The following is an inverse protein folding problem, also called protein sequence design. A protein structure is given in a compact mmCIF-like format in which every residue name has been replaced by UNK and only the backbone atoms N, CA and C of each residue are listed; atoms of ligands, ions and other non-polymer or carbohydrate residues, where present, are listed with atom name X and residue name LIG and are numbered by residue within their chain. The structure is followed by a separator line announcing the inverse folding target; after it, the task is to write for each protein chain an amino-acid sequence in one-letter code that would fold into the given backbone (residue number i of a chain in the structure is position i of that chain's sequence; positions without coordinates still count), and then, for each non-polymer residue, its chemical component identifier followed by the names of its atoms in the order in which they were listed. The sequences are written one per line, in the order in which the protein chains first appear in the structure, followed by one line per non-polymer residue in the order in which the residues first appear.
data_IF_477945887871
#
_entry.id   IF_477945887871
#
_cell.length_a   1.000
_cell.length_b   1.000
_cell.length_c   1.000
_cell.angle_alpha   90.00
_cell.angle_beta   90.00
_cell.angle_gamma   90.00
#
_symmetry.space_group_name_H-M   'P 1'
#
loop_
_entity.id
_entity.type
_entity.pdbx_description
1 polymer ?
#
# COMPACT_ATOMS: atom_id res chain seq x y z
N UNK A 1 -6.75 -10.30 -13.97
CA UNK A 1 -7.23 -10.15 -12.72
C UNK A 1 -5.63 -9.56 -12.42
N UNK A 2 -5.85 -8.62 -10.63
CA UNK A 2 -5.61 -8.04 -10.07
C UNK A 2 -5.04 -8.24 -8.94
N UNK A 3 -4.07 -7.80 -7.48
CA UNK A 3 -3.89 -7.90 -6.34
C UNK A 3 -5.14 -7.11 -6.03
N UNK A 4 -5.86 -6.33 -6.13
CA UNK A 4 -7.40 -5.82 -5.51
C UNK A 4 -8.71 -7.16 -5.59
N UNK A 5 -8.59 -7.57 -6.97
CA UNK A 5 -9.35 -8.83 -7.17
C UNK A 5 -9.32 -10.09 -6.76
N UNK A 6 -7.96 -10.15 -5.78
CA UNK A 6 -7.71 -11.99 -5.62
C UNK A 6 -7.65 -11.51 -3.70
N UNK A 7 -7.68 -10.06 -3.13
CA UNK A 7 -7.43 -9.91 -1.91
C UNK A 7 -8.21 -8.74 -1.03
N UNK A 8 -8.98 -7.86 -1.49
CA UNK A 8 -9.88 -6.80 -1.75
C UNK A 8 -9.32 -5.72 -0.86
N UNK A 9 -8.17 -5.59 -0.51
CA UNK A 9 -7.75 -4.83 0.39
C UNK A 9 -8.05 -3.48 1.06
N UNK A 10 -8.18 -2.86 1.78
CA UNK A 10 -8.36 -1.49 2.47
C UNK A 10 -7.77 -0.55 2.35
N UNK A 11 -6.51 -0.81 1.80
CA UNK A 11 -5.32 0.49 1.79
C UNK A 11 -4.03 -0.47 0.92
N UNK A 12 -3.61 0.66 -0.34
CA UNK A 12 -2.37 0.49 -0.90
C UNK A 12 -1.63 1.67 -0.89
N UNK A 13 -0.32 1.45 0.02
CA UNK A 13 0.44 1.94 0.26
C UNK A 13 2.02 2.15 -0.69
N UNK A 14 1.34 3.17 -1.30
CA UNK A 14 3.14 3.06 -2.74
C UNK A 14 4.54 4.02 -1.44
N UNK A 15 5.59 3.11 -1.62
CA UNK A 15 6.60 3.21 -1.22
C UNK A 15 8.21 3.96 -2.61
N UNK A 16 9.07 4.23 -1.86
CA UNK A 16 10.15 3.78 -3.19
C UNK A 16 10.59 5.79 -3.46
N UNK A 17 11.45 5.90 -4.08
CA UNK A 17 12.04 7.28 -4.62
C UNK A 17 10.81 8.20 -5.07
N UNK A 18 10.24 7.53 -6.11
CA UNK A 18 9.00 8.00 -6.68
C UNK A 18 8.13 8.97 -6.07
N UNK A 19 7.29 7.89 -5.31
CA UNK A 19 6.48 8.34 -4.29
C UNK A 19 6.39 9.29 -3.77
N UNK A 20 7.77 10.09 -3.15
CA UNK A 20 8.01 11.16 -2.95
C UNK A 20 7.05 12.96 -4.16
N UNK A 21 6.83 12.19 -5.40
CA UNK A 21 6.42 13.28 -5.71
C UNK A 21 4.71 12.83 -5.59
N UNK A 22 4.08 14.31 -4.90
CA UNK A 22 2.47 13.95 -5.13
C UNK A 22 1.59 13.72 -6.45
N UNK A 23 2.21 14.21 -7.36
CA UNK A 23 1.66 13.94 -8.83
C UNK A 23 1.36 12.27 -9.44
N UNK A 24 2.26 11.47 -8.21
CA UNK A 24 2.39 10.19 -8.40
C UNK A 24 1.20 9.53 -7.26
N UNK A 25 0.57 9.92 -6.28
CA UNK A 25 0.01 9.64 -5.93
C UNK A 25 -1.65 9.68 -6.61
N UNK A 26 -1.34 11.27 -6.73
CA UNK A 26 -2.48 11.98 -7.51
C UNK A 26 -3.19 10.85 -8.70
N UNK A 27 -2.18 10.83 -9.67
CA UNK A 27 -2.12 10.27 -10.54
C UNK A 27 -2.57 8.77 -10.66
N UNK A 28 -1.67 8.02 -9.70
CA UNK A 28 -2.73 6.34 -9.46
C UNK A 28 -3.88 6.50 -8.79
N UNK A 29 -4.43 7.41 -8.16
CA UNK A 29 -5.45 7.34 -7.41
C UNK A 29 -6.61 7.74 -8.77
N UNK A 30 -6.34 9.23 -9.69
CA UNK A 30 -7.30 9.07 -10.66
C UNK A 30 -7.66 8.26 -11.15
N UNK A 31 -6.27 7.51 -12.16
CA UNK A 31 -6.51 6.13 -12.70
C UNK A 31 -7.02 5.11 -12.29
N UNK A 32 -6.99 4.67 -11.12
CA UNK A 32 -7.44 3.61 -10.66
C UNK A 32 -9.32 4.03 -10.17
N UNK A 33 -9.88 5.03 -9.83
CA UNK A 33 -11.06 6.27 -9.87
C UNK A 33 -11.14 5.42 -11.65
N UNK A 34 -11.12 5.41 -12.18
CA UNK A 34 -11.53 5.31 -13.56
C UNK A 34 -11.67 4.01 -14.15
N UNK A 35 -10.37 3.25 -13.64
CA UNK A 35 -10.88 1.68 -13.81
C UNK A 35 -12.01 1.31 -12.81
N UNK A 36 -11.98 1.86 -11.04
CA UNK A 36 -12.87 1.50 -10.57
C UNK A 36 -14.66 1.65 -10.89
N UNK A 37 -14.69 2.60 -12.08
CA UNK A 37 -15.93 2.96 -12.17
C UNK A 37 -16.10 2.53 -13.75
N UNK A 38 -15.36 1.71 -14.33
CA UNK A 38 -15.78 1.32 -15.59
C UNK A 38 -16.73 0.46 -15.40
N UNK A 39 -17.13 -0.54 -14.76
CA UNK A 39 -17.76 -1.69 -14.34
C UNK A 39 -18.51 -1.56 -13.23
N UNK A 40 -19.98 -1.44 -12.96
CA UNK A 40 -21.00 -1.65 -11.81
C UNK A 40 -20.75 -3.03 -10.93
N UNK A 41 -20.33 -3.69 -11.66
CA UNK A 41 -20.04 -5.07 -10.74
C UNK A 41 -18.97 -5.16 -9.95
N UNK A 42 -17.41 -4.31 -10.56
CA UNK A 42 -16.75 -3.83 -9.32
C UNK A 42 -16.78 -3.07 -8.12
N UNK A 43 -17.62 -1.63 -8.57
CA UNK A 43 -18.73 -1.02 -7.66
C UNK A 43 -19.01 -1.80 -6.24
N UNK A 44 -19.93 -2.96 -6.76
CA UNK A 44 -20.34 -3.83 -5.70
C UNK A 44 -20.03 -4.34 -4.94
N UNK A 45 -18.70 -5.46 -5.97
CA UNK A 45 -18.14 -6.22 -5.47
C UNK A 45 -16.94 -6.25 -4.68
N UNK A 46 -16.21 -4.99 -4.89
CA UNK A 46 -14.83 -4.72 -4.28
C UNK A 46 -14.73 -3.62 -3.22
N UNK A 47 -13.86 -3.18 -2.19
CA UNK A 47 -13.70 -1.48 -2.09
C UNK A 47 -12.64 -0.88 -2.56
N UNK A 48 -13.64 0.13 -3.01
CA UNK A 48 -12.30 0.94 -2.95
C UNK A 48 -11.32 1.61 -2.15
N UNK A 49 -9.76 0.62 -2.11
CA UNK A 49 -8.88 1.32 -1.35
C UNK A 49 -8.14 2.66 -1.03
N UNK A 50 -7.76 3.00 -0.26
CA UNK A 50 -6.95 4.12 -0.03
C UNK A 50 -5.76 4.18 -0.74
N UNK A 51 -5.58 5.12 -1.44
CA UNK A 51 -4.39 4.49 -1.83
C UNK A 51 -3.40 6.28 -1.60
N UNK A 52 -2.52 5.82 -0.76
CA UNK A 52 -1.33 6.75 -0.23
C UNK A 52 0.13 6.51 -0.30
N UNK A 53 0.73 7.68 -0.01
CA UNK A 53 2.54 7.39 0.10
C UNK A 53 2.72 7.03 1.62
N UNK A 54 4.02 5.87 1.58
CA UNK A 54 4.23 5.73 2.46
C UNK A 54 4.50 6.83 3.94
N UNK A 55 4.30 6.40 4.90
CA UNK A 55 4.78 7.39 5.81
C UNK A 55 5.85 7.65 6.17
N UNK A 56 7.01 6.69 5.76
CA UNK A 56 8.24 6.84 6.10
C UNK A 56 9.12 7.25 4.52
N UNK A 57 8.46 7.05 3.46
CA UNK A 57 8.86 7.39 2.32
C UNK A 57 10.29 6.64 2.02
N UNK A 58 11.17 7.25 1.30
CA UNK A 58 12.16 6.22 1.23
C UNK A 58 12.72 5.29 2.07
N UNK A 59 12.84 5.79 3.65
CA UNK A 59 13.30 5.16 4.68
C UNK A 59 12.42 3.98 5.09
N UNK A 60 10.84 4.18 4.61
CA UNK A 60 10.36 2.71 5.25
C UNK A 60 11.31 1.53 5.19
N UNK A 61 11.93 0.95 4.39
CA UNK A 61 12.69 -0.04 4.65
C UNK A 61 13.24 -0.34 5.73
N UNK A 62 14.38 0.65 6.11
CA UNK A 62 15.32 1.05 7.22
C UNK A 62 14.20 0.53 8.75
N UNK A 63 12.91 1.31 8.91
CA UNK A 63 12.35 1.50 9.86
C UNK A 63 11.47 -0.12 9.31
N UNK A 64 11.53 -0.84 8.55
CA UNK A 64 11.16 -2.29 8.51
C UNK A 64 12.18 -3.21 8.75
N UNK A 65 12.99 -3.14 8.28
CA UNK A 65 14.38 -3.99 8.87
C UNK A 65 14.93 -3.99 9.95
N UNK A 66 14.51 -2.29 10.95
CA UNK A 66 15.35 -2.33 12.46
C UNK A 66 13.79 -2.86 12.93
N UNK A 67 12.78 -2.79 13.04
CA UNK A 67 11.53 -3.35 13.54
C UNK A 67 11.42 -5.11 13.36
N UNK A 68 12.33 -5.57 12.39
CA UNK A 68 12.34 -6.99 12.32
C UNK A 68 13.19 -7.32 12.65
N UNK A 69 14.43 -6.80 13.31
CA UNK A 69 15.49 -7.14 14.64
C UNK A 69 15.32 -7.06 15.80
N UNK A 70 13.76 -5.75 15.87
CA UNK A 70 14.00 -6.00 17.34
C UNK A 70 12.86 -7.24 17.80
N UNK A 71 11.88 -7.58 16.61
CA UNK A 71 10.89 -8.41 16.97
C UNK A 71 11.91 -9.62 17.36
N UNK A 72 12.89 -10.08 16.12
CA UNK A 72 13.30 -11.70 16.46
C UNK A 72 14.25 -11.59 17.62
N UNK A 73 15.37 -10.76 17.88
CA UNK A 73 15.71 -10.09 19.06
C UNK A 73 15.35 -10.40 20.32
N UNK A 74 13.73 -9.63 20.57
CA UNK A 74 12.92 -9.83 21.63
C UNK A 74 12.28 -11.44 21.89
N UNK A 75 12.01 -12.16 21.02
CA UNK A 75 11.60 -13.30 20.99
C UNK A 75 12.83 -14.25 21.55
N UNK A 76 14.12 -13.91 21.15
CA UNK A 76 14.84 -15.26 21.51
C UNK A 76 15.48 -15.00 23.37
N UNK A 77 15.02 -13.57 23.82
CA UNK A 77 15.10 -13.59 24.94
C UNK A 77 14.37 -13.86 26.16
N UNK A 78 12.84 -14.64 25.21
CA UNK A 78 11.88 -14.97 25.81
C UNK A 78 11.92 -16.50 25.59
N UNK A 79 13.07 -17.12 24.68
CA UNK A 79 12.74 -18.90 24.59
C UNK A 79 14.48 -19.10 25.18
#
# INVERSE_FOLDING_TARGET
MNIQSVVDLEKFVIGGGISAQPLVIKGINQAYDDLYHTNEAVTLTLCRPQITVAKFNNDANLYGALYQLLLTTATEKFN
#
